data_IF_640958358150
#
_entry.id   IF_640958358150
#
_cell.length_a   1.000
_cell.length_b   1.000
_cell.length_c   1.000
_cell.angle_alpha   90.00
_cell.angle_beta   90.00
_cell.angle_gamma   90.00
#
_symmetry.space_group_name_H-M   'P 1'
#
loop_
_entity.id
_entity.type
_entity.pdbx_description
1 polymer ?
#
# COMPACT_ATOMS: atom_id res chain seq x y z
N UNK A 1 -21.32 -21.92 66.15
CA UNK A 1 -21.20 -21.51 64.41
C UNK A 1 -19.77 -20.86 64.51
N UNK A 2 -18.22 -21.87 64.35
CA UNK A 2 -17.90 -21.29 64.25
C UNK A 2 -16.61 -20.21 62.63
N UNK A 3 -16.44 -19.62 62.65
CA UNK A 3 -16.10 -18.90 61.81
C UNK A 3 -14.62 -19.14 61.25
N UNK A 4 -14.13 -19.33 60.45
CA UNK A 4 -12.73 -19.42 59.88
C UNK A 4 -12.15 -18.18 59.35
N UNK A 5 -10.84 -17.82 60.35
CA UNK A 5 -10.50 -16.55 59.56
C UNK A 5 -9.56 -17.15 58.18
N UNK A 6 -9.83 -16.14 57.23
CA UNK A 6 -8.74 -16.48 55.89
C UNK A 6 -7.72 -15.59 56.04
N UNK A 7 -6.61 -16.84 55.62
CA UNK A 7 -5.54 -15.65 55.86
C UNK A 7 -5.05 -14.66 54.90
N UNK A 8 -4.17 -14.08 55.56
CA UNK A 8 -3.41 -13.12 54.66
C UNK A 8 -2.31 -13.88 53.75
N UNK A 9 -2.56 -13.16 52.82
CA UNK A 9 -1.71 -13.26 51.26
C UNK A 9 -0.42 -12.68 51.60
N UNK A 10 0.64 -13.03 51.71
CA UNK A 10 1.87 -11.98 51.49
C UNK A 10 2.20 -12.02 50.11
N UNK A 11 1.92 -11.26 49.81
CA UNK A 11 2.39 -10.52 48.12
C UNK A 11 3.83 -10.58 48.33
N UNK A 12 4.25 -11.24 47.73
CA UNK A 12 5.99 -11.45 47.51
C UNK A 12 6.04 -10.55 46.38
N UNK A 13 7.35 -9.60 45.96
CA UNK A 13 7.95 -8.31 45.23
C UNK A 13 7.69 -9.09 43.76
N UNK A 14 7.67 -8.12 42.36
CA UNK A 14 7.51 -8.87 41.37
C UNK A 14 9.02 -8.88 40.85
N UNK A 15 10.00 -8.69 41.75
CA UNK A 15 11.62 -9.05 40.90
C UNK A 15 11.84 -10.43 41.52
N UNK A 16 11.53 -11.36 42.21
CA UNK A 16 11.99 -12.19 42.49
C UNK A 16 11.06 -13.24 41.15
N UNK A 17 9.65 -13.00 40.96
CA UNK A 17 9.41 -14.08 39.77
C UNK A 17 9.85 -14.40 38.79
N UNK A 18 10.96 -13.28 38.27
CA UNK A 18 11.57 -13.29 37.06
C UNK A 18 12.71 -14.19 37.13
N UNK A 19 13.04 -14.42 37.91
CA UNK A 19 14.38 -15.51 37.93
C UNK A 19 14.25 -16.61 37.72
N UNK A 20 13.42 -17.48 37.83
CA UNK A 20 12.96 -19.08 37.99
C UNK A 20 12.31 -19.58 36.14
N UNK A 21 12.46 -18.74 35.42
CA UNK A 21 12.06 -18.97 33.75
C UNK A 21 13.15 -19.12 33.33
N UNK A 22 14.37 -18.98 33.11
CA UNK A 22 15.02 -18.78 32.56
C UNK A 22 16.64 -19.91 33.07
N UNK A 23 16.78 -20.80 33.71
CA UNK A 23 17.24 -21.87 34.44
C UNK A 23 16.85 -23.61 33.23
N UNK A 24 16.52 -23.00 31.96
CA UNK A 24 16.63 -24.74 31.10
C UNK A 24 18.00 -24.65 30.64
N UNK A 25 18.96 -25.46 31.29
CA UNK A 25 20.27 -26.19 30.91
C UNK A 25 20.76 -26.90 29.49
N UNK A 26 19.65 -26.84 28.84
CA UNK A 26 19.64 -27.96 28.27
C UNK A 26 19.96 -27.36 26.79
N UNK A 27 20.72 -26.03 26.16
CA UNK A 27 20.29 -25.15 25.10
C UNK A 27 21.88 -26.79 24.81
N UNK A 28 22.09 -27.85 23.90
CA UNK A 28 22.56 -28.24 22.93
C UNK A 28 23.66 -27.09 22.22
N UNK A 29 24.36 -26.93 22.27
CA UNK A 29 25.37 -26.00 21.11
C UNK A 29 25.59 -26.69 19.82
N UNK A 30 24.52 -25.91 19.01
CA UNK A 30 24.41 -25.93 17.82
C UNK A 30 25.78 -25.39 16.96
N UNK A 31 26.83 -26.35 17.20
CA UNK A 31 28.09 -25.81 16.01
C UNK A 31 27.31 -25.49 15.15
N UNK A 32 27.31 -24.48 14.23
CA UNK A 32 27.28 -23.67 13.05
C UNK A 32 28.17 -24.65 12.35
N UNK A 33 27.86 -25.87 11.71
CA UNK A 33 28.85 -26.42 10.36
C UNK A 33 28.65 -25.42 9.34
N UNK A 34 29.82 -24.27 8.95
CA UNK A 34 29.59 -23.74 7.34
C UNK A 34 29.38 -24.36 6.19
N UNK A 35 27.62 -24.54 6.40
CA UNK A 35 27.64 -25.12 5.32
C UNK A 35 28.10 -24.91 3.82
N UNK A 36 29.05 -25.64 3.30
CA UNK A 36 29.77 -25.05 1.71
C UNK A 36 28.51 -24.56 0.82
N UNK A 37 28.12 -23.31 0.50
CA UNK A 37 27.32 -23.01 -0.29
C UNK A 37 27.08 -22.85 -1.78
N UNK A 38 28.21 -23.86 -2.17
CA UNK A 38 28.55 -24.17 -3.41
C UNK A 38 27.87 -25.26 -3.72
N UNK A 39 27.26 -26.41 -3.10
CA UNK A 39 25.99 -27.16 -3.78
C UNK A 39 24.94 -27.11 -3.64
N UNK A 40 24.61 -25.75 -3.00
CA UNK A 40 23.30 -25.53 -3.55
C UNK A 40 22.87 -24.98 -5.19
N UNK A 41 24.11 -24.47 -5.63
CA UNK A 41 23.29 -23.32 -6.73
C UNK A 41 23.83 -24.75 -8.09
N UNK A 42 24.43 -26.11 -8.11
CA UNK A 42 24.68 -27.44 -8.70
C UNK A 42 23.48 -27.54 -9.56
N UNK A 43 22.38 -27.74 -8.40
CA UNK A 43 21.11 -28.72 -8.82
C UNK A 43 19.94 -27.59 -9.26
N UNK A 44 20.15 -26.61 -9.67
CA UNK A 44 19.27 -25.98 -10.56
C UNK A 44 19.46 -25.83 -12.27
N UNK A 45 20.48 -26.34 -12.44
CA UNK A 45 21.26 -26.66 -14.11
C UNK A 45 20.29 -27.94 -14.30
N UNK A 46 19.63 -28.62 -13.60
CA UNK A 46 18.72 -30.13 -14.68
C UNK A 46 17.39 -29.66 -14.42
N UNK A 47 16.94 -29.44 -14.06
CA UNK A 47 15.40 -28.81 -14.06
C UNK A 47 14.77 -28.27 -15.77
N UNK A 48 15.66 -28.20 -16.51
CA UNK A 48 15.29 -27.71 -17.99
C UNK A 48 14.70 -28.90 -18.66
N UNK A 49 14.47 -29.85 -18.55
CA UNK A 49 14.37 -31.11 -19.49
C UNK A 49 12.98 -31.38 -19.60
N UNK A 50 11.96 -30.88 -18.71
CA UNK A 50 10.73 -31.58 -18.77
C UNK A 50 10.58 -29.91 -19.57
N UNK A 51 10.44 -29.43 -20.54
CA UNK A 51 9.67 -28.99 -21.34
C UNK A 51 9.06 -29.25 -22.80
N UNK A 52 8.22 -30.54 -22.73
CA UNK A 52 7.72 -30.93 -24.05
C UNK A 52 6.21 -31.16 -23.56
N UNK A 53 5.43 -30.01 -23.10
CA UNK A 53 4.14 -30.03 -23.27
C UNK A 53 4.09 -29.08 -24.23
N UNK A 54 3.79 -28.82 -25.67
CA UNK A 54 3.27 -28.23 -26.73
C UNK A 54 2.13 -27.48 -26.20
N UNK A 55 1.85 -26.73 -25.74
CA UNK A 55 0.75 -25.50 -25.25
C UNK A 55 0.70 -24.78 -26.47
N UNK A 56 0.10 -25.32 -27.68
CA UNK A 56 -0.22 -24.55 -28.87
C UNK A 56 -1.79 -23.96 -28.25
N UNK A 57 -2.26 -24.68 -27.51
CA UNK A 57 -3.70 -24.25 -27.16
C UNK A 57 -3.74 -22.70 -26.01
N UNK A 58 -2.90 -22.66 -25.22
CA UNK A 58 -2.78 -21.68 -24.48
C UNK A 58 -2.33 -19.82 -25.27
N UNK A 59 -1.91 -20.50 -26.17
CA UNK A 59 -1.68 -19.40 -26.97
C UNK A 59 -2.61 -18.84 -27.52
N UNK A 60 -3.61 -19.35 -27.87
CA UNK A 60 -4.93 -19.04 -28.70
C UNK A 60 -6.14 -18.45 -27.37
N UNK A 61 -6.03 -18.96 -26.55
CA UNK A 61 -6.90 -18.35 -25.13
C UNK A 61 -6.67 -16.43 -24.99
N UNK A 62 -5.30 -16.41 -25.19
CA UNK A 62 -4.73 -15.14 -24.94
C UNK A 62 -5.19 -13.99 -26.02
N UNK A 63 -5.13 -14.39 -27.80
CA UNK A 63 -5.63 -14.01 -28.41
C UNK A 63 -7.23 -13.61 -28.24
N UNK A 64 -8.15 -14.39 -27.84
CA UNK A 64 -9.37 -14.25 -27.66
C UNK A 64 -10.07 -13.84 -26.55
N UNK A 65 -9.29 -13.75 -25.99
CA UNK A 65 -9.39 -12.58 -24.41
C UNK A 65 -8.99 -11.34 -24.72
N UNK A 66 -7.95 -11.27 -25.76
CA UNK A 66 -7.00 -9.88 -26.12
C UNK A 66 -8.38 -9.12 -26.66
N UNK A 67 -8.53 -9.72 -27.39
CA UNK A 67 -9.76 -9.45 -28.99
C UNK A 67 -11.16 -8.83 -28.08
N UNK A 68 -11.61 -9.63 -26.96
CA UNK A 68 -12.78 -9.25 -26.67
C UNK A 68 -12.57 -7.56 -25.60
N UNK A 69 -11.38 -7.17 -25.05
CA UNK A 69 -11.31 -6.70 -24.17
C UNK A 69 -10.76 -5.16 -25.30
N UNK A 70 -10.88 -5.49 -26.34
CA UNK A 70 -10.10 -4.59 -27.53
C UNK A 70 -11.92 -3.82 -27.97
N UNK A 71 -12.65 -5.04 -28.33
CA UNK A 71 -13.56 -4.85 -29.11
C UNK A 71 -14.54 -3.76 -27.55
N UNK A 72 -14.40 -4.33 -26.43
CA UNK A 72 -15.31 -3.58 -25.04
C UNK A 72 -14.78 -2.53 -25.20
N UNK A 73 -13.96 -2.08 -25.49
CA UNK A 73 -13.39 -0.36 -25.18
C UNK A 73 -13.69 0.75 -26.30
N UNK A 74 -13.22 0.35 -27.47
CA UNK A 74 -14.06 0.74 -28.73
C UNK A 74 -15.24 0.33 -28.64
N UNK A 75 -16.44 -0.20 -28.06
CA UNK A 75 -17.55 0.28 -27.90
C UNK A 75 -18.10 1.33 -26.86
N UNK A 76 -17.21 1.55 -26.03
CA UNK A 76 -17.16 2.41 -24.99
C UNK A 76 -16.91 3.84 -25.36
N UNK A 77 -15.99 3.80 -26.35
CA UNK A 77 -15.34 5.06 -26.88
C UNK A 77 -16.38 5.57 -28.02
N UNK A 78 -16.97 4.50 -28.49
CA UNK A 78 -18.62 5.23 -29.43
C UNK A 78 -18.98 5.72 -28.53
N UNK A 79 -19.94 4.83 -27.42
CA UNK A 79 -20.86 5.76 -27.00
C UNK A 79 -20.64 6.72 -26.00
N UNK A 80 -19.41 6.90 -25.25
CA UNK A 80 -19.20 8.33 -25.10
C UNK A 80 -19.04 9.24 -26.44
N UNK A 81 -18.60 9.12 -27.49
CA UNK A 81 -18.63 9.91 -28.54
C UNK A 81 -20.16 10.63 -28.93
N UNK A 82 -21.01 9.80 -28.84
CA UNK A 82 -22.57 9.79 -29.12
C UNK A 82 -23.43 10.72 -28.32
N UNK A 83 -23.13 10.34 -26.87
CA UNK A 83 -23.54 10.96 -25.34
C UNK A 83 -23.05 12.77 -26.11
N UNK A 84 -21.57 12.65 -26.19
CA UNK A 84 -20.78 14.27 -26.46
C UNK A 84 -21.47 14.97 -27.22
N UNK A 85 -22.17 14.31 -28.43
CA UNK A 85 -22.69 15.06 -29.67
C UNK A 85 -23.98 15.40 -29.45
N UNK A 86 -25.16 14.56 -28.25
CA UNK A 86 -26.15 14.59 -27.72
C UNK A 86 -26.63 15.93 -27.10
N UNK A 87 -25.75 16.17 -26.05
CA UNK A 87 -26.04 17.31 -25.36
C UNK A 87 -25.77 18.48 -25.82
N UNK A 88 -24.54 18.39 -27.18
CA UNK A 88 -24.32 19.90 -28.23
C UNK A 88 -25.64 20.39 -28.88
N UNK A 89 -26.10 19.16 -29.48
CA UNK A 89 -27.47 19.53 -29.92
C UNK A 89 -28.63 20.30 -29.00
N UNK A 90 -29.21 19.30 -27.92
CA UNK A 90 -29.91 20.01 -27.24
C UNK A 90 -29.58 21.43 -26.96
N UNK A 91 -28.39 22.18 -26.42
CA UNK A 91 -28.15 23.09 -25.99
C UNK A 91 -27.83 24.11 -27.37
N UNK A 92 -28.40 23.82 -28.78
CA UNK A 92 -28.44 24.67 -29.92
C UNK A 92 -29.95 24.86 -30.02
N UNK A 93 -30.49 23.95 -29.39
CA UNK A 93 -32.20 24.46 -29.87
C UNK A 93 -32.73 25.45 -28.68
N UNK A 94 -32.44 25.64 -27.74
CA UNK A 94 -32.92 26.55 -26.97
C UNK A 94 -32.74 27.83 -26.91
N UNK A 95 -31.91 28.50 -27.82
CA UNK A 95 -31.46 29.77 -27.86
C UNK A 95 -32.00 30.38 -29.15
N UNK A 96 -33.11 29.89 -29.85
CA UNK A 96 -34.07 30.39 -30.79
C UNK A 96 -35.01 31.39 -30.43
N UNK A 97 -35.19 31.75 -29.20
CA UNK A 97 -35.86 33.03 -29.17
C UNK A 97 -35.59 33.75 -27.97
N UNK A 98 -34.57 34.35 -27.68
CA UNK A 98 -34.16 35.47 -27.03
C UNK A 98 -33.38 36.86 -27.68
N UNK A 99 -34.07 37.48 -27.20
CA UNK A 99 -33.87 39.28 -28.27
C UNK A 99 -32.60 39.39 -27.92
N UNK A 100 -31.58 40.22 -28.80
CA UNK A 100 -30.26 40.29 -29.04
C UNK A 100 -30.22 41.42 -28.20
N UNK A 101 -30.58 41.77 -27.21
CA UNK A 101 -30.53 42.81 -26.24
C UNK A 101 -30.15 42.13 -24.64
N UNK A 102 -31.17 40.54 -24.24
CA UNK A 102 -31.19 40.18 -23.04
C UNK A 102 -29.75 38.95 -23.61
N UNK A 103 -28.92 38.94 -24.54
CA UNK A 103 -27.93 38.30 -24.87
C UNK A 103 -26.49 39.37 -24.27
N UNK A 104 -26.57 40.47 -24.13
CA UNK A 104 -25.65 41.46 -23.61
C UNK A 104 -25.28 41.65 -22.60
N UNK A 105 -26.71 41.23 -21.67
CA UNK A 105 -26.62 41.19 -20.21
C UNK A 105 -26.03 40.16 -19.70
N UNK A 106 -26.45 38.83 -20.01
CA UNK A 106 -26.19 37.16 -20.12
C UNK A 106 -24.54 36.97 -19.96
N UNK A 107 -23.64 38.05 -21.39
CA UNK A 107 -22.49 37.89 -21.57
C UNK A 107 -21.58 38.53 -20.19
N UNK A 108 -22.22 39.86 -20.31
CA UNK A 108 -21.14 40.67 -19.05
C UNK A 108 -21.34 40.15 -17.64
N UNK A 109 -22.47 39.26 -17.71
CA UNK A 109 -22.12 38.78 -16.49
C UNK A 109 -21.54 37.37 -16.09
N UNK A 110 -21.63 36.60 -17.45
CA UNK A 110 -20.47 35.41 -17.59
C UNK A 110 -19.01 35.81 -17.54
N UNK A 111 -18.74 37.00 -18.02
CA UNK A 111 -17.19 37.74 -18.13
C UNK A 111 -16.80 37.76 -16.22
N UNK A 112 -18.05 38.24 -15.87
CA UNK A 112 -17.83 39.20 -13.95
C UNK A 112 -17.47 37.65 -13.45
N UNK A 113 -17.97 36.59 -13.20
CA UNK A 113 -17.88 35.06 -13.05
C UNK A 113 -16.45 34.31 -13.38
N UNK A 114 -16.16 34.61 -14.56
CA UNK A 114 -14.68 33.84 -14.99
C UNK A 114 -13.75 34.75 -14.16
N UNK A 115 -13.75 36.20 -14.10
CA UNK A 115 -12.50 36.62 -13.52
C UNK A 115 -12.37 36.52 -12.06
N UNK A 116 -13.83 36.04 -11.17
CA UNK A 116 -13.65 35.74 -9.94
C UNK A 116 -13.41 34.13 -9.51
N UNK A 117 -13.67 33.52 -10.32
CA UNK A 117 -13.15 32.05 -10.32
C UNK A 117 -11.55 32.05 -11.00
N UNK A 118 -10.68 33.01 -11.64
CA UNK A 118 -9.78 33.21 -11.82
C UNK A 118 -8.73 33.47 -10.88
N UNK A 119 -9.62 34.26 -9.49
CA UNK A 119 -8.78 35.30 -8.93
C UNK A 119 -9.12 34.32 -7.68
N UNK A 120 -10.01 33.40 -7.70
CA UNK A 120 -9.89 32.28 -6.56
C UNK A 120 -8.77 31.54 -6.40
N UNK A 121 -8.48 30.67 -8.01
CA UNK A 121 -7.20 29.43 -7.86
C UNK A 121 -6.63 30.26 -8.55
N UNK A 122 -5.86 31.24 -8.46
CA UNK A 122 -4.96 32.14 -8.08
C UNK A 122 -4.20 32.35 -6.58
N UNK A 123 -4.53 32.28 -5.77
CA UNK A 123 -4.84 31.92 -4.77
C UNK A 123 -4.50 30.46 -4.04
N UNK A 124 -5.39 29.65 -4.10
CA UNK A 124 -5.01 28.00 -4.11
C UNK A 124 -3.98 27.73 -4.77
N UNK A 125 -3.07 28.17 -5.66
CA UNK A 125 -2.40 27.87 -5.76
C UNK A 125 -0.71 28.78 -5.18
N UNK A 126 -0.68 29.69 -4.61
CA UNK A 126 0.06 29.91 -3.91
C UNK A 126 -0.05 29.57 -2.52
N UNK A 127 -1.22 29.40 -2.02
CA UNK A 127 -0.72 28.35 -0.40
C UNK A 127 0.10 27.25 -0.53
N UNK A 128 0.41 26.92 -1.28
CA UNK A 128 0.66 25.30 -1.78
C UNK A 128 2.48 25.32 -1.96
N UNK A 129 3.21 26.26 -2.18
CA UNK A 129 4.73 26.33 -3.02
C UNK A 129 5.39 26.46 -1.57
N UNK A 130 4.88 26.88 -0.54
CA UNK A 130 5.90 27.16 0.91
C UNK A 130 6.44 26.12 1.76
N UNK A 131 6.41 24.73 1.11
CA UNK A 131 6.31 23.65 2.19
C UNK A 131 7.80 22.76 1.51
N UNK A 132 8.80 23.58 1.47
CA UNK A 132 10.04 22.62 0.94
C UNK A 132 10.36 22.82 2.24
N UNK A 133 9.81 22.29 3.85
CA UNK A 133 10.50 21.35 5.10
C UNK A 133 11.10 20.02 4.21
N UNK A 134 12.47 19.98 4.67
CA UNK A 134 12.62 18.48 4.78
C UNK A 134 12.07 17.63 5.51
N UNK A 135 10.65 16.94 4.55
CA UNK A 135 9.86 16.04 5.08
C UNK A 135 11.15 14.78 5.64
N UNK A 136 11.64 15.31 6.75
CA UNK A 136 12.60 14.06 7.54
C UNK A 136 11.60 12.60 7.54
N UNK A 137 11.75 11.47 7.03
CA UNK A 137 11.09 10.30 7.31
C UNK A 137 10.53 10.28 8.52
N UNK A 138 9.23 10.17 8.87
CA UNK A 138 8.45 9.76 9.89
C UNK A 138 8.95 8.66 10.11
N UNK A 139 9.77 8.60 11.72
CA UNK A 139 10.40 8.07 12.00
C UNK A 139 9.45 6.57 12.70
N UNK A 140 9.24 5.45 11.56
CA UNK A 140 8.47 4.20 11.76
C UNK A 140 9.28 2.84 12.30
N UNK A 141 10.32 2.94 12.71
CA UNK A 141 11.38 2.15 13.47
C UNK A 141 10.36 1.24 14.65
N UNK A 142 10.73 -0.07 14.39
CA UNK A 142 9.89 -1.06 15.46
C UNK A 142 9.85 -2.06 14.80
N UNK A 143 9.26 -3.39 15.89
CA UNK A 143 8.60 -4.69 15.84
C UNK A 143 7.86 -4.90 15.56
N UNK A 144 6.75 -4.97 14.44
CA UNK A 144 5.97 -5.43 13.97
C UNK A 144 5.49 -6.79 14.04
N UNK A 145 4.30 -7.05 14.51
CA UNK A 145 3.03 -8.38 14.42
C UNK A 145 2.34 -8.20 12.71
N UNK A 146 2.28 -9.12 11.89
CA UNK A 146 1.74 -8.75 10.34
C UNK A 146 0.29 -10.19 10.41
N UNK A 147 -0.33 -9.88 10.97
CA UNK A 147 -0.92 -11.28 11.30
C UNK A 147 -0.51 -12.52 12.31
N UNK A 148 -0.18 -13.89 11.61
CA UNK A 148 0.52 -14.89 12.65
C UNK A 148 2.22 -14.43 12.36
N UNK A 149 2.66 -13.46 11.74
CA UNK A 149 4.00 -13.21 11.10
C UNK A 149 4.63 -11.94 11.94
N UNK A 150 6.18 -11.92 12.19
CA UNK A 150 6.63 -10.82 12.70
C UNK A 150 7.31 -10.35 11.88
N UNK A 151 7.91 -8.96 11.71
CA UNK A 151 9.21 -8.09 11.23
C UNK A 151 9.45 -7.26 11.62
N UNK A 152 10.33 -6.69 11.44
CA UNK A 152 10.97 -5.54 11.99
C UNK A 152 11.07 -4.49 10.87
N UNK A 153 10.73 -3.31 11.10
CA UNK A 153 11.37 -1.85 10.22
C UNK A 153 12.19 -1.02 10.56
N UNK A 154 13.42 -1.03 9.99
CA UNK A 154 14.43 -0.06 10.37
C UNK A 154 14.15 1.21 8.97
N UNK A 155 14.21 2.43 10.06
CA UNK A 155 14.64 3.39 8.27
C UNK A 155 16.25 3.59 8.86
N UNK A 156 16.98 4.05 7.65
CA UNK A 156 18.31 3.84 7.92
C UNK A 156 18.45 5.32 6.95
N UNK A 157 19.46 6.30 7.15
CA UNK A 157 19.57 7.20 6.13
C UNK A 157 18.68 7.74 5.03
N UNK A 158 18.51 6.66 4.21
CA UNK A 158 18.44 6.38 2.91
C UNK A 158 16.92 5.82 2.48
N UNK A 159 16.29 4.98 2.96
CA UNK A 159 16.27 3.38 3.13
C UNK A 159 15.33 3.15 4.03
N UNK A 160 13.90 2.86 4.16
CA UNK A 160 13.36 1.98 5.11
C UNK A 160 13.30 0.88 4.50
N UNK A 161 13.86 -0.29 5.41
CA UNK A 161 13.95 -1.35 5.20
C UNK A 161 12.79 -2.30 6.23
N UNK A 162 12.53 -3.61 5.36
CA UNK A 162 11.55 -4.41 5.98
C UNK A 162 12.15 -5.96 6.31
N UNK A 163 12.89 -6.29 7.57
CA UNK A 163 12.83 -7.56 7.47
C UNK A 163 11.75 -8.34 7.98
N UNK A 164 11.30 -9.91 6.91
CA UNK A 164 10.19 -10.88 7.96
C UNK A 164 10.91 -11.49 8.63
N UNK A 165 10.62 -11.91 10.21
CA UNK A 165 11.36 -12.55 11.05
C UNK A 165 11.50 -14.11 10.07
N UNK A 166 10.48 -15.15 9.68
CA UNK A 166 10.33 -16.36 8.67
C UNK A 166 10.99 -16.02 7.33
N UNK A 167 11.60 -14.96 6.94
CA UNK A 167 12.25 -15.23 5.59
C UNK A 167 13.45 -14.97 5.29
N UNK A 168 14.17 -15.19 4.53
CA UNK A 168 15.46 -14.79 4.01
C UNK A 168 15.66 -13.57 3.11
N UNK A 169 15.42 -12.25 3.82
CA UNK A 169 16.05 -11.04 3.21
C UNK A 169 15.30 -9.75 3.86
N UNK A 170 15.67 -8.80 3.16
CA UNK A 170 15.85 -7.63 3.72
C UNK A 170 14.31 -6.81 2.29
N UNK A 171 13.02 -6.41 2.89
CA UNK A 171 12.69 -5.89 1.05
C UNK A 171 12.59 -4.39 1.65
N UNK A 172 12.93 -3.45 1.00
CA UNK A 172 12.61 -2.15 0.64
C UNK A 172 10.98 -1.43 0.55
N UNK A 173 10.53 -0.86 1.83
CA UNK A 173 9.92 -0.01 1.98
C UNK A 173 9.87 1.44 1.32
N UNK A 174 8.82 1.95 -0.07
CA UNK A 174 9.31 3.45 -0.54
C UNK A 174 7.56 3.90 0.18
N UNK A 175 8.11 5.16 1.15
CA UNK A 175 7.16 6.04 1.11
C UNK A 175 6.12 6.59 0.29
N UNK A 176 4.82 6.89 -0.05
CA UNK A 176 4.29 7.24 -0.98
C UNK A 176 3.11 7.70 -0.57
N UNK A 177 2.74 9.07 -0.74
CA UNK A 177 1.53 9.95 -0.47
C UNK A 177 0.17 9.54 -1.20
N UNK A 178 -0.96 8.39 -0.61
CA UNK A 178 -1.80 8.39 -1.81
C UNK A 178 -2.77 9.41 -1.07
N UNK A 179 -3.49 10.35 -1.77
CA UNK A 179 -4.81 11.65 -1.31
C UNK A 179 -3.83 12.11 -0.05
N UNK A 180 -4.57 12.55 1.26
CA UNK A 180 -4.25 12.96 1.88
C UNK A 180 -3.07 11.85 3.37
N UNK A 181 -3.33 10.53 3.03
CA UNK A 181 -2.22 9.43 3.88
C UNK A 181 -0.85 9.08 3.17
N UNK A 182 -0.25 8.71 4.44
CA UNK A 182 0.87 8.09 3.86
C UNK A 182 1.29 6.40 3.88
N UNK A 183 1.14 5.82 2.60
CA UNK A 183 1.34 4.44 2.42
C UNK A 183 2.74 3.85 2.14
N UNK A 184 3.05 2.73 2.81
CA UNK A 184 4.71 2.51 2.62
C UNK A 184 4.63 1.51 1.57
N UNK A 185 5.16 1.33 0.43
CA UNK A 185 5.08 0.38 -0.52
C UNK A 185 6.14 -0.86 -0.44
N UNK A 186 5.87 -2.13 0.01
CA UNK A 186 6.78 -3.36 -0.45
C UNK A 186 6.94 -3.75 -1.42
N UNK A 187 8.47 -3.49 -1.89
CA UNK A 187 9.26 -4.20 -3.04
C UNK A 187 10.16 -5.39 -2.78
N UNK A 188 10.28 -6.33 -3.55
CA UNK A 188 11.21 -7.56 -3.75
C UNK A 188 12.56 -7.05 -3.95
N UNK A 189 13.56 -7.93 -4.20
CA UNK A 189 14.16 -7.50 -4.45
C UNK A 189 14.58 -7.53 -5.96
N UNK A 190 13.59 -7.60 -6.62
CA UNK A 190 13.64 -7.54 -8.17
C UNK A 190 12.80 -5.64 -8.64
N UNK A 191 12.69 -5.46 -7.84
CA UNK A 191 11.47 -4.26 -7.50
C UNK A 191 9.96 -4.63 -7.79
N UNK A 192 9.76 -5.58 -7.82
CA UNK A 192 8.07 -6.01 -7.74
C UNK A 192 7.21 -5.94 -6.49
N UNK A 193 6.20 -4.31 -7.06
CA UNK A 193 5.46 -4.40 -5.54
C UNK A 193 4.86 -5.43 -4.95
N UNK A 194 5.18 -6.12 -3.57
CA UNK A 194 4.74 -6.96 -3.18
C UNK A 194 3.28 -7.01 -2.43
N UNK A 195 3.29 -5.92 -2.01
CA UNK A 195 2.05 -5.19 -0.76
C UNK A 195 2.26 -3.77 -0.38
N UNK A 196 1.62 -2.92 0.51
CA UNK A 196 1.36 -1.97 1.00
C UNK A 196 1.08 -2.02 2.51
N UNK A 197 1.79 -0.83 3.44
CA UNK A 197 1.42 -1.17 4.16
C UNK A 197 0.74 0.55 4.79
N UNK A 198 -0.90 0.54 5.42
CA UNK A 198 -1.17 1.42 5.86
C UNK A 198 -0.97 1.78 7.36
N UNK A 199 -0.51 2.69 8.19
CA UNK A 199 -0.32 2.65 9.70
C UNK A 199 -1.14 4.07 10.01
N UNK A 200 -1.87 3.66 11.49
CA UNK A 200 -2.54 4.42 11.99
C UNK A 200 -1.90 4.84 13.23
N UNK A 201 -2.74 5.95 14.13
CA UNK A 201 -2.27 6.18 15.27
C UNK A 201 -0.66 6.13 15.86
N UNK A 202 -0.06 6.45 14.86
CA UNK A 202 1.28 7.27 14.66
C UNK A 202 2.48 5.90 14.77
N UNK A 203 1.87 5.26 13.68
CA UNK A 203 2.53 4.12 13.95
C UNK A 203 2.48 2.41 14.73
N UNK A 204 1.61 2.74 15.20
CA UNK A 204 1.43 1.61 16.53
C UNK A 204 0.24 0.60 15.95
N UNK A 205 -0.57 1.03 14.98
CA UNK A 205 -1.26 -0.50 13.94
C UNK A 205 -1.81 -0.13 12.92
N UNK A 206 -2.14 -0.61 12.38
CA UNK A 206 -2.43 -0.93 10.60
C UNK A 206 -2.84 -1.68 10.21
N UNK A 207 -2.62 -1.92 8.76
CA UNK A 207 -3.38 -2.93 7.67
C UNK A 207 -2.34 -2.78 7.07
N UNK A 208 -2.21 -4.61 6.67
CA UNK A 208 -0.69 -5.31 5.80
C UNK A 208 -1.74 -5.26 4.13
N UNK A 209 -1.59 -5.03 3.01
CA UNK A 209 -2.15 -4.90 1.79
C UNK A 209 -1.14 -5.62 1.04
N UNK A 210 -1.45 -7.30 1.15
CA UNK A 210 -0.72 -8.30 0.06
C UNK A 210 -1.22 -7.87 -1.36
N UNK A 211 -0.09 -8.17 -2.23
CA UNK A 211 -0.42 -8.48 -3.84
C UNK A 211 -1.44 -9.24 -3.97
N UNK A 212 -2.12 -10.37 -3.26
CA UNK A 212 -2.74 -11.82 -3.51
C UNK A 212 -4.05 -11.14 -3.19
N UNK A 213 -4.47 -9.89 -2.73
CA UNK A 213 -5.35 -8.94 -2.08
C UNK A 213 -5.68 -9.50 -0.58
N UNK A 214 -4.62 -9.89 -0.10
CA UNK A 214 -5.38 -10.28 1.02
C UNK A 214 -4.57 -9.33 1.60
N UNK A 215 -5.65 -9.29 3.55
CA UNK A 215 -5.38 -8.02 4.22
C UNK A 215 -5.32 -8.35 5.75
N UNK A 216 -3.81 -8.41 6.36
CA UNK A 216 -2.99 -8.69 7.68
C UNK A 216 -3.30 -7.10 8.63
N UNK A 217 -4.23 -7.33 9.83
CA UNK A 217 -3.69 -6.79 10.48
C UNK A 217 -2.44 -6.06 11.15
N UNK A 218 -1.95 -5.18 11.26
CA UNK A 218 -0.37 -5.00 12.19
C UNK A 218 -0.50 -4.35 13.03
N UNK A 219 0.18 -4.80 14.16
CA UNK A 219 0.37 -4.30 15.49
C UNK A 219 1.70 -3.91 15.95
N UNK A 220 2.42 -2.96 16.32
CA UNK A 220 3.51 -2.90 17.33
C UNK A 220 3.71 -3.34 18.28
N UNK A 221 4.58 -3.98 18.43
CA UNK A 221 4.97 -4.57 19.55
C UNK A 221 5.80 -4.26 20.62
N UNK A 222 7.12 -3.72 19.99
CA UNK A 222 8.46 -3.25 20.41
C UNK A 222 9.02 -1.47 19.62
#
# INVERSE_FOLDING_TARGET
>A
MKIKKIGEIQKKPLSEVVKDTYADKNLREFKIVPEDRTKYFENQSNINSISGINNSSSKKIYYILGGILIFLIISATIYLQKMSNEESVNKKIIYSGKSEQDNKAEENEIKKNKQEINYEISKSDKVNQNSNEDIKPKIINGYYQVGNVFCTIETNRNAITLKWNKGSGYTKLKETVQGYDVVYKEYDSGGIECGYFYFENGFQSGNYYRSDGKIFKVKKIR
#
